data_IF_685608420232
#
_entry.id   IF_685608420232
#
_cell.length_a   1.000
_cell.length_b   1.000
_cell.length_c   1.000
_cell.angle_alpha   90.00
_cell.angle_beta   90.00
_cell.angle_gamma   90.00
#
_symmetry.space_group_name_H-M   'P 1'
#
loop_
_entity.id
_entity.type
_entity.pdbx_description
1 polymer ?
#
# COMPACT_ATOMS: atom_id res chain seq x y z
N UNK A 1 -32.51 -15.47 4.77
CA UNK A 1 -31.78 -13.64 4.12
C UNK A 1 -30.77 -14.33 2.75
N UNK A 2 -31.19 -13.95 1.87
CA UNK A 2 -30.24 -13.33 0.85
C UNK A 2 -29.14 -12.78 1.11
N UNK A 3 -27.60 -13.28 1.11
CA UNK A 3 -26.83 -12.38 1.07
C UNK A 3 -26.35 -11.55 -0.25
N UNK A 4 -26.47 -10.25 -0.36
CA UNK A 4 -26.00 -9.90 -1.60
C UNK A 4 -24.63 -10.76 -2.29
N UNK A 5 -24.63 -11.17 -3.16
CA UNK A 5 -23.33 -11.49 -4.22
C UNK A 5 -22.37 -10.73 -3.67
N UNK A 6 -20.84 -10.52 -3.51
CA UNK A 6 -19.50 -9.59 -3.25
C UNK A 6 -19.62 -9.12 -4.83
N UNK A 7 -18.62 -8.24 -4.61
CA UNK A 7 -18.51 -7.66 -5.96
C UNK A 7 -17.12 -7.62 -5.96
N UNK A 8 -16.42 -7.42 -7.37
CA UNK A 8 -15.70 -7.00 -7.97
C UNK A 8 -14.56 -6.16 -7.13
N UNK A 9 -13.79 -5.90 -6.22
CA UNK A 9 -13.29 -4.92 -5.24
C UNK A 9 -12.68 -3.93 -5.99
N UNK A 10 -13.38 -2.76 -5.30
CA UNK A 10 -12.47 -1.17 -6.29
C UNK A 10 -11.68 -0.13 -5.12
N UNK A 11 -10.54 -0.96 -5.72
CA UNK A 11 -9.42 -0.05 -4.45
C UNK A 11 -9.28 1.06 -5.69
N UNK A 12 -9.30 2.28 -4.83
CA UNK A 12 -9.24 3.44 -5.05
C UNK A 12 -7.57 4.08 -4.98
N UNK A 13 -7.36 3.99 -3.92
CA UNK A 13 -6.01 4.28 -3.33
C UNK A 13 -5.12 3.74 -2.50
N UNK A 14 -3.82 3.48 -2.40
CA UNK A 14 -3.06 2.83 -1.15
C UNK A 14 -2.19 3.92 -0.41
N UNK A 15 -2.03 3.78 0.92
CA UNK A 15 -1.39 4.65 1.54
C UNK A 15 -0.55 4.20 2.71
N UNK A 16 0.35 4.44 2.76
CA UNK A 16 1.84 4.82 1.70
C UNK A 16 1.77 4.74 0.25
N UNK A 17 2.03 4.69 -0.48
CA UNK A 17 1.86 4.52 -2.05
C UNK A 17 3.83 3.90 -2.03
N UNK A 18 4.18 3.65 -1.56
CA UNK A 18 5.83 2.98 -1.75
C UNK A 18 6.06 3.07 -0.14
N UNK A 19 7.18 2.54 -0.23
CA UNK A 19 7.88 2.59 1.12
C UNK A 19 10.12 2.02 0.64
N UNK A 20 10.26 1.98 1.59
CA UNK A 20 11.79 1.97 1.67
C UNK A 20 12.16 0.11 1.53
N UNK A 21 13.23 0.07 0.55
CA UNK A 21 13.47 -1.43 0.88
C UNK A 21 14.45 -1.85 1.69
N UNK A 22 14.24 -3.06 2.36
CA UNK A 22 14.77 -3.31 3.85
C UNK A 22 13.64 -2.81 4.62
N UNK A 23 12.16 -2.57 4.78
CA UNK A 23 11.63 -1.76 5.56
C UNK A 23 10.59 -2.83 5.69
N UNK A 24 9.56 -2.43 7.10
CA UNK A 24 8.44 -2.90 7.45
C UNK A 24 7.52 -2.25 7.83
N UNK A 25 6.04 -1.93 7.12
CA UNK A 25 4.97 -0.86 7.86
C UNK A 25 4.20 -1.04 7.29
N UNK A 26 3.06 -0.20 7.66
CA UNK A 26 1.72 -0.46 7.43
C UNK A 26 1.07 0.22 6.18
N UNK A 27 0.29 -0.29 5.35
CA UNK A 27 -0.26 0.23 4.12
C UNK A 27 -1.88 0.28 4.16
N UNK A 28 -2.34 1.40 4.06
CA UNK A 28 -3.96 1.63 4.11
C UNK A 28 -4.52 1.49 3.03
N UNK A 29 -5.65 0.74 2.54
CA UNK A 29 -6.06 0.93 1.49
C UNK A 29 -7.43 1.85 1.66
N UNK A 30 -7.68 2.34 0.70
CA UNK A 30 -9.30 2.98 0.00
C UNK A 30 -10.44 2.67 -0.91
N UNK A 31 -11.79 2.97 -0.58
CA UNK A 31 -12.41 2.13 -1.64
C UNK A 31 -13.21 1.29 -1.15
N UNK A 32 -13.64 0.26 -1.80
CA UNK A 32 -14.47 -0.68 -1.55
C UNK A 32 -13.90 -2.16 -1.67
N UNK A 33 -13.68 -2.93 -0.72
CA UNK A 33 -12.82 -4.16 -0.69
C UNK A 33 -13.39 -4.92 0.73
N UNK A 34 -14.76 -5.10 0.89
CA UNK A 34 -15.78 -5.77 1.45
C UNK A 34 -16.02 -7.12 0.04
N UNK A 35 -15.59 -8.58 0.15
CA UNK A 35 -15.80 -8.85 2.09
C UNK A 35 -13.98 -9.08 2.13
N UNK A 36 -13.92 -8.36 3.11
CA UNK A 36 -12.88 -8.49 3.86
C UNK A 36 -12.43 -10.30 4.68
N UNK A 37 -11.04 -10.56 3.84
CA UNK A 37 -9.93 -9.94 3.87
C UNK A 37 -10.00 -10.04 2.03
N UNK A 38 -9.04 -9.14 1.30
CA UNK A 38 -8.77 -9.29 -0.07
C UNK A 38 -7.19 -9.90 0.17
N UNK A 39 -6.75 -10.46 -0.84
CA UNK A 39 -5.86 -10.71 -1.31
C UNK A 39 -4.75 -9.67 -1.69
N UNK A 40 -3.53 -9.93 -1.83
CA UNK A 40 -2.97 -9.01 -2.45
C UNK A 40 -1.29 -9.59 -3.22
N UNK A 41 -1.02 -9.19 -4.50
CA UNK A 41 -0.22 -9.30 -5.15
C UNK A 41 0.99 -8.29 -5.83
N UNK A 42 2.11 -8.51 -5.74
CA UNK A 42 2.96 -7.07 -5.92
C UNK A 42 3.51 -8.28 -7.49
N UNK A 43 3.55 -7.22 -8.30
CA UNK A 43 4.48 -7.88 -9.49
C UNK A 43 5.96 -8.25 -9.15
N UNK A 44 6.68 -7.83 -8.69
CA UNK A 44 7.62 -8.67 -7.68
C UNK A 44 7.13 -9.19 -6.17
N UNK A 45 7.23 -10.88 -6.74
CA UNK A 45 6.81 -11.46 -5.91
C UNK A 45 7.69 -11.44 -4.34
N UNK A 46 8.85 -10.77 -4.48
CA UNK A 46 9.62 -10.73 -2.88
C UNK A 46 8.32 -9.71 -2.13
N UNK A 47 7.74 -9.06 -2.69
CA UNK A 47 7.08 -8.10 -1.74
C UNK A 47 5.93 -8.69 -0.81
N UNK A 48 5.70 -8.58 -0.05
CA UNK A 48 4.30 -9.24 0.53
C UNK A 48 3.45 -8.12 1.05
N UNK A 49 2.09 -8.43 1.41
CA UNK A 49 0.92 -7.41 1.29
C UNK A 49 0.24 -8.59 2.02
N UNK A 50 -0.15 -8.70 3.58
CA UNK A 50 -0.34 -8.89 4.60
C UNK A 50 -1.09 -8.80 5.28
N UNK A 51 -3.12 -8.80 5.06
CA UNK A 51 -3.99 -8.07 5.41
C UNK A 51 -3.78 -8.28 6.70
N UNK A 52 -4.58 -7.59 7.68
CA UNK A 52 -4.90 -6.99 9.05
C UNK A 52 -5.98 -7.39 9.61
N UNK A 53 -5.74 -8.29 10.50
CA UNK A 53 -7.18 -8.81 10.66
C UNK A 53 -8.23 -7.95 11.78
N UNK A 54 -7.63 -7.18 12.59
CA UNK A 54 -8.19 -6.19 13.51
C UNK A 54 -8.67 -4.72 12.91
N UNK A 55 -7.84 -4.67 11.79
CA UNK A 55 -8.14 -3.30 10.70
C UNK A 55 -8.45 -3.36 9.90
N UNK A 56 -9.52 -3.52 9.20
CA UNK A 56 -10.23 -3.68 8.05
C UNK A 56 -9.45 -3.04 6.95
N UNK A 57 -8.81 -2.87 5.46
CA UNK A 57 -8.23 -2.22 4.54
C UNK A 57 -6.90 -1.90 5.12
N UNK A 58 -6.13 -2.61 6.34
CA UNK A 58 -4.55 -2.29 7.02
C UNK A 58 -3.96 -3.42 6.08
N UNK A 59 -3.24 -3.28 5.66
CA UNK A 59 -1.74 -4.50 5.63
C UNK A 59 -0.59 -4.23 6.20
N UNK A 60 0.06 -5.31 6.45
CA UNK A 60 1.46 -5.07 6.67
C UNK A 60 2.26 -5.73 5.68
N UNK A 61 3.09 -4.56 5.28
CA UNK A 61 4.09 -4.32 4.02
C UNK A 61 5.52 -5.09 4.18
N UNK A 62 6.15 -6.39 3.69
CA UNK A 62 7.70 -5.93 3.68
C UNK A 62 8.23 -5.84 2.36
N UNK A 63 8.99 -4.90 2.49
CA UNK A 63 9.89 -5.37 1.27
C UNK A 63 11.82 -5.42 1.64
N UNK A 64 11.74 -6.52 1.13
CA UNK A 64 13.14 -6.87 1.35
C UNK A 64 13.95 -6.03 0.63
N UNK A 65 15.34 -6.69 1.62
CA UNK A 65 16.45 -5.24 1.24
C UNK A 65 16.91 -5.73 -0.26
N UNK A 66 17.21 -6.83 -1.03
CA UNK A 66 17.32 -7.72 -2.11
C UNK A 66 16.41 -6.88 -3.17
N UNK A 67 15.47 -6.35 -2.81
CA UNK A 67 13.99 -5.94 -4.09
C UNK A 67 14.81 -4.53 -4.25
N UNK A 68 14.84 -4.12 -5.87
CA UNK A 68 15.35 -2.94 -6.59
C UNK A 68 14.61 -2.10 -6.16
N UNK A 69 14.43 -0.48 -6.09
CA UNK A 69 14.29 0.48 -6.35
C UNK A 69 13.48 0.98 -7.62
N UNK A 70 12.33 1.29 -7.61
CA UNK A 70 11.19 1.36 -8.75
C UNK A 70 9.90 1.56 -8.78
N UNK A 71 8.97 1.85 -9.76
CA UNK A 71 7.82 1.39 -9.72
C UNK A 71 7.22 0.07 -9.78
N UNK A 72 6.43 -0.36 -9.11
CA UNK A 72 5.72 -2.08 -8.79
C UNK A 72 4.12 -1.83 -8.92
N UNK A 73 3.74 -2.58 -9.64
CA UNK A 73 2.15 -2.76 -9.40
C UNK A 73 1.71 -3.76 -8.27
N UNK A 74 0.96 -3.13 -7.66
CA UNK A 74 0.42 -3.68 -6.68
C UNK A 74 -1.59 -4.56 -6.85
N UNK A 75 -2.04 -5.57 -7.28
CA UNK A 75 -3.28 -5.98 -7.09
C UNK A 75 -3.66 -6.56 -5.98
N UNK A 76 -5.12 -6.25 -5.75
CA UNK A 76 -6.18 -6.76 -4.37
C UNK A 76 -7.04 -7.59 -5.48
N UNK A 77 -7.15 -8.72 -5.00
CA UNK A 77 -8.15 -9.62 -5.19
C UNK A 77 -8.90 -10.50 -4.36
N UNK A 78 -10.20 -10.85 -4.47
CA UNK A 78 -10.94 -11.76 -4.06
C UNK A 78 -11.27 -12.83 -5.11
N UNK A 79 -12.50 -13.64 -4.68
CA UNK A 79 -12.92 -14.72 -5.63
C UNK A 79 -13.96 -14.05 -7.05
N UNK A 80 -14.64 -13.16 -6.73
CA UNK A 80 -15.42 -12.55 -8.02
C UNK A 80 -14.48 -11.78 -9.35
N UNK A 81 -13.22 -11.12 -8.35
CA UNK A 81 -11.89 -10.71 -9.46
C UNK A 81 -10.64 -9.80 -8.99
N UNK A 82 -10.22 -9.18 -9.56
CA UNK A 82 -8.71 -8.30 -9.26
C UNK A 82 -9.19 -6.73 -9.40
N UNK A 83 -8.89 -6.12 -8.88
CA UNK A 83 -8.68 -4.31 -9.47
C UNK A 83 -7.94 -4.13 -10.55
N UNK A 84 -8.20 -3.31 -10.93
CA UNK A 84 -7.01 -2.25 -11.28
C UNK A 84 -5.52 -2.26 -10.91
N UNK A 85 -4.52 -2.33 -11.37
CA UNK A 85 -3.02 -2.51 -10.42
C UNK A 85 -3.55 -1.15 -9.86
N UNK A 86 -2.70 -1.15 -8.83
CA UNK A 86 -1.64 0.43 -8.21
C UNK A 86 -0.47 0.32 -8.19
N UNK A 87 0.08 1.62 -8.45
CA UNK A 87 1.56 2.07 -8.01
C UNK A 87 2.30 1.80 -7.02
N UNK A 88 3.02 1.12 -6.91
CA UNK A 88 3.65 1.63 -5.47
C UNK A 88 5.44 1.45 -5.60
N UNK A 89 5.85 2.35 -5.12
CA UNK A 89 7.15 2.81 -5.51
C UNK A 89 8.21 2.15 -4.35
N UNK A 90 9.28 1.32 -4.31
CA UNK A 90 10.34 1.12 -3.66
C UNK A 90 11.51 2.04 -4.00
N UNK A 91 11.91 2.89 -2.67
CA UNK A 91 12.80 3.28 -2.44
C UNK A 91 13.98 3.10 -1.52
N UNK A 92 14.97 4.04 -1.81
CA UNK A 92 16.40 3.93 -0.75
C UNK A 92 16.34 4.63 0.55
N UNK A 93 15.87 5.82 0.07
CA UNK A 93 15.31 6.98 1.14
C UNK A 93 14.62 6.84 2.03
N UNK A 94 15.34 7.31 3.27
CA UNK A 94 14.04 7.23 4.31
C UNK A 94 12.72 7.78 4.36
N UNK A 95 11.65 7.01 4.66
CA UNK A 95 10.07 7.25 4.14
C UNK A 95 9.77 8.46 5.41
N UNK A 96 8.63 9.24 4.78
CA UNK A 96 7.93 10.29 5.87
C UNK A 96 6.62 10.20 5.49
N UNK A 97 5.73 9.99 6.23
CA UNK A 97 4.19 9.56 5.84
C UNK A 97 3.60 11.14 6.53
N UNK A 98 3.20 11.88 5.83
CA UNK A 98 2.02 13.01 5.78
C UNK A 98 0.59 13.09 5.34
N UNK A 99 -0.14 13.16 6.66
CA UNK A 99 -1.69 13.06 5.98
C UNK A 99 -2.43 14.20 6.09
N UNK A 100 -1.60 15.22 6.34
CA UNK A 100 -2.43 16.80 6.61
C UNK A 100 -2.36 17.64 5.03
N UNK A 101 -2.84 18.51 5.19
CA UNK A 101 -2.64 19.77 4.02
C UNK A 101 -2.03 21.27 4.38
N UNK A 102 -1.47 21.03 5.60
CA UNK A 102 -0.85 22.11 6.23
C UNK A 102 0.83 22.14 5.71
N UNK A 103 1.71 23.13 5.14
CA UNK A 103 2.95 22.89 5.08
C UNK A 103 3.73 22.29 5.75
N UNK A 104 4.61 21.16 5.02
CA UNK A 104 5.34 20.46 6.37
C UNK A 104 7.01 20.71 6.18
N UNK A 105 7.73 21.29 7.28
CA UNK A 105 9.14 21.75 7.87
C UNK A 105 10.29 20.45 7.88
N UNK A 106 10.87 20.62 6.59
CA UNK A 106 11.77 19.66 6.69
C UNK A 106 13.27 20.08 7.47
N UNK A 107 13.34 19.62 8.12
CA UNK A 107 15.20 19.80 8.75
C UNK A 107 15.93 19.79 7.95
N UNK A 108 16.92 20.68 7.44
CA UNK A 108 18.03 20.20 6.19
C UNK A 108 18.91 18.89 6.76
N UNK A 109 19.10 18.17 7.75
CA UNK A 109 19.71 17.20 7.92
C UNK A 109 18.69 16.09 7.75
N UNK A 110 17.83 16.00 7.38
CA UNK A 110 16.79 14.91 6.95
C UNK A 110 16.91 14.60 5.56
N UNK A 111 17.81 15.78 4.88
CA UNK A 111 17.54 15.15 3.31
C UNK A 111 18.71 14.50 3.20
N UNK A 112 18.21 13.70 2.04
CA UNK A 112 17.25 13.27 0.97
C UNK A 112 16.12 12.60 1.85
N UNK A 113 15.36 12.53 1.72
CA UNK A 113 14.19 12.00 2.01
C UNK A 113 12.96 11.44 1.37
N UNK A 114 12.09 10.61 1.32
CA UNK A 114 11.21 10.53 0.54
C UNK A 114 9.09 10.87 1.49
N UNK A 115 8.63 11.97 0.99
CA UNK A 115 7.30 11.62 1.58
C UNK A 115 6.21 11.61 1.04
N UNK A 116 4.99 10.47 1.58
CA UNK A 116 4.13 10.28 1.34
C UNK A 116 3.21 11.06 1.67
N UNK A 117 2.82 11.63 0.70
CA UNK A 117 1.36 12.26 1.25
C UNK A 117 0.24 11.78 0.39
N UNK A 118 -1.22 12.72 0.66
CA UNK A 118 -2.31 11.86 0.37
C UNK A 118 -3.20 13.67 0.38
N UNK A 119 -3.89 13.51 -0.78
CA UNK A 119 -5.12 14.63 -1.07
C UNK A 119 -6.07 14.10 -0.30
#
# INVERSE_FOLDING_TARGET
MLSAPAEVPAIDGIFPAGGQRGSEFEVTVMGKFEPWPLQAVCDDGRISFSPQEKEKGKYRVVIPAAVEPGARLVRFFNKEGATAPRQFVVGTLPERTEDGSEPVAIPAGDLPLTINGRL
#
